data_IF_799658094267
#
_entry.id   IF_799658094267
#
_cell.length_a   1.000
_cell.length_b   1.000
_cell.length_c   1.000
_cell.angle_alpha   90.00
_cell.angle_beta   90.00
_cell.angle_gamma   90.00
#
_symmetry.space_group_name_H-M   'P 1'
#
loop_
_entity.id
_entity.type
_entity.pdbx_description
1 polymer ?
#
# COMPACT_ATOMS: atom_id res chain seq x y z
N UNK A 1 3.92 17.73 -1.66
CA UNK A 1 4.14 17.42 -0.11
C UNK A 1 2.58 17.23 0.43
N UNK A 2 2.02 16.06 1.04
CA UNK A 2 0.55 15.94 0.91
C UNK A 2 -0.04 17.06 1.67
N UNK A 3 -1.23 17.49 1.61
CA UNK A 3 -1.81 18.93 2.18
C UNK A 3 -3.17 17.78 3.29
N UNK A 4 -3.54 18.83 4.29
CA UNK A 4 -4.47 18.14 5.00
C UNK A 4 -6.17 18.44 3.85
N UNK A 5 -6.01 19.30 2.92
CA UNK A 5 -7.21 19.31 1.71
C UNK A 5 -6.91 18.23 0.84
N UNK A 6 -5.55 18.12 0.16
CA UNK A 6 -5.91 16.45 -0.63
C UNK A 6 -6.65 15.48 0.41
N UNK A 7 -6.01 14.92 1.47
CA UNK A 7 -6.03 13.65 2.34
C UNK A 7 -7.55 13.70 2.62
N UNK A 8 -8.23 14.83 2.82
CA UNK A 8 -9.33 14.80 3.22
C UNK A 8 -10.40 14.32 1.82
N UNK A 9 -9.78 15.24 0.64
CA UNK A 9 -10.78 14.74 -0.46
C UNK A 9 -10.15 13.58 -0.93
N UNK A 10 -9.19 12.40 -1.17
CA UNK A 10 -8.94 10.65 -0.93
C UNK A 10 -9.56 10.52 0.17
N UNK A 11 -10.12 10.55 1.37
CA UNK A 11 -10.62 9.86 2.44
C UNK A 11 -12.41 10.25 2.87
N UNK A 12 -12.67 11.23 1.72
CA UNK A 12 -14.07 11.79 2.09
C UNK A 12 -15.20 10.56 2.03
N UNK A 13 -14.69 9.56 1.04
CA UNK A 13 -15.66 8.40 1.12
C UNK A 13 -15.92 7.78 2.74
N UNK A 14 -14.81 7.94 3.45
CA UNK A 14 -14.69 7.22 4.59
C UNK A 14 -14.55 8.04 5.65
N UNK A 15 -14.74 9.39 5.92
CA UNK A 15 -14.27 10.25 6.89
C UNK A 15 -15.77 10.80 7.55
N UNK A 16 -16.76 10.10 7.06
CA UNK A 16 -18.45 10.43 7.59
C UNK A 16 -18.49 11.87 8.40
N UNK A 17 -18.01 12.87 6.90
CA UNK A 17 -18.25 14.28 7.45
C UNK A 17 -17.10 14.79 8.45
N UNK A 18 -15.84 14.38 8.70
CA UNK A 18 -14.42 14.92 9.48
C UNK A 18 -14.23 15.65 8.03
N UNK A 19 -12.84 16.10 8.27
CA UNK A 19 -11.74 16.54 7.71
C UNK A 19 -10.46 16.08 7.68
N UNK A 20 -9.57 16.57 7.71
CA UNK A 20 -8.21 15.64 7.83
C UNK A 20 -7.83 17.52 8.09
N UNK A 21 -7.54 17.86 9.19
CA UNK A 21 -6.83 19.50 9.41
C UNK A 21 -5.53 19.36 9.67
N UNK A 22 -4.59 18.17 10.56
CA UNK A 22 -3.52 18.04 9.80
C UNK A 22 -2.46 16.89 9.68
N UNK A 23 -1.37 17.25 9.14
CA UNK A 23 -0.53 15.95 8.76
C UNK A 23 0.81 16.28 8.60
N UNK A 24 1.49 15.10 9.94
CA UNK A 24 2.78 15.16 10.05
C UNK A 24 2.91 13.50 9.13
N UNK A 25 4.03 13.54 8.56
CA UNK A 25 5.04 13.18 7.91
C UNK A 25 6.91 12.71 7.79
N UNK A 26 6.65 11.29 7.97
CA UNK A 26 8.29 10.77 7.60
C UNK A 26 8.64 10.08 6.50
N UNK A 27 9.56 9.56 6.10
CA UNK A 27 9.95 8.86 5.30
C UNK A 27 10.12 7.17 6.13
N UNK A 28 9.61 6.25 4.84
CA UNK A 28 9.74 4.87 5.79
C UNK A 28 10.88 4.06 4.46
N UNK A 29 11.63 3.36 5.24
CA UNK A 29 12.52 2.59 4.27
C UNK A 29 13.55 3.64 3.09
N UNK A 30 14.13 2.84 2.53
CA UNK A 30 15.21 3.72 1.50
C UNK A 30 14.12 4.21 -0.19
N UNK A 31 13.32 3.82 -0.18
CA UNK A 31 12.73 4.53 -1.09
C UNK A 31 13.32 4.14 -2.48
N UNK A 32 13.56 2.98 -2.86
CA UNK A 32 14.22 2.65 -4.14
C UNK A 32 13.83 2.46 -5.50
N UNK A 33 12.15 2.35 -5.08
CA UNK A 33 11.32 2.18 -6.00
C UNK A 33 10.22 2.71 -5.82
N UNK A 34 9.55 3.22 -5.12
CA UNK A 34 8.38 4.56 -4.56
C UNK A 34 8.72 5.08 -3.53
N UNK A 35 8.16 6.23 -3.45
CA UNK A 35 8.70 6.93 -2.59
C UNK A 35 7.20 6.71 -1.26
N UNK A 36 7.68 6.28 -0.24
CA UNK A 36 6.71 5.21 1.46
C UNK A 36 7.07 6.30 2.41
N UNK A 37 5.89 6.91 2.94
CA UNK A 37 5.56 7.80 4.28
C UNK A 37 5.07 7.83 5.04
N UNK A 38 4.88 7.40 6.13
CA UNK A 38 4.26 7.21 7.31
C UNK A 38 3.98 8.46 7.71
N UNK A 39 2.29 9.07 7.74
CA UNK A 39 1.61 9.80 8.01
C UNK A 39 0.94 9.83 9.21
N UNK A 40 0.75 10.92 10.35
CA UNK A 40 0.14 11.13 11.51
C UNK A 40 -1.04 12.09 11.36
N UNK A 41 -2.24 11.73 11.05
CA UNK A 41 -3.06 12.59 10.68
C UNK A 41 -3.71 13.09 11.91
N UNK A 42 -4.31 14.53 12.04
CA UNK A 42 -5.44 14.93 12.84
C UNK A 42 -6.45 15.01 12.29
N UNK A 43 -7.46 14.64 12.83
CA UNK A 43 -9.07 15.06 12.36
C UNK A 43 -9.85 15.76 13.20
N UNK A 44 -10.65 16.33 12.02
CA UNK A 44 -11.65 17.51 12.57
C UNK A 44 -12.68 17.36 14.14
N UNK A 45 -13.03 15.86 13.76
CA UNK A 45 -13.62 15.10 14.67
C UNK A 45 -13.25 13.65 14.57
N UNK A 46 -13.78 12.95 15.71
CA UNK A 46 -13.79 11.30 15.36
C UNK A 46 -14.34 10.91 14.35
N UNK A 47 -13.51 9.68 13.70
CA UNK A 47 -14.38 9.15 12.40
C UNK A 47 -14.03 7.88 11.69
N UNK A 48 -13.49 7.35 12.80
CA UNK A 48 -13.31 5.68 12.77
C UNK A 48 -11.82 5.49 11.82
N UNK A 49 -10.99 6.01 11.10
CA UNK A 49 -10.13 6.21 10.46
C UNK A 49 -8.97 6.03 11.40
N UNK A 50 -7.58 5.71 11.33
CA UNK A 50 -6.68 5.62 12.05
C UNK A 50 -5.62 6.74 12.10
N UNK A 51 -5.39 7.34 13.31
CA UNK A 51 -4.00 8.00 13.27
C UNK A 51 -3.17 8.13 12.39
N UNK A 52 -2.88 7.06 12.21
CA UNK A 52 -1.67 6.56 11.32
C UNK A 52 -1.68 5.55 10.20
N UNK A 53 -1.07 6.26 9.05
CA UNK A 53 -1.22 5.59 7.78
C UNK A 53 0.29 5.39 6.90
N UNK A 54 0.37 4.59 6.24
CA UNK A 54 1.44 4.70 5.15
C UNK A 54 0.69 5.10 3.65
N UNK A 55 1.45 6.11 3.74
CA UNK A 55 1.43 7.00 2.10
C UNK A 55 2.38 6.02 1.20
N UNK A 56 1.94 6.05 -0.38
CA UNK A 56 2.93 5.48 -1.06
C UNK A 56 2.66 6.18 -2.43
N UNK A 57 3.75 7.05 -2.73
CA UNK A 57 3.64 7.87 -4.30
C UNK A 57 5.08 7.28 -5.20
N UNK A 58 4.35 7.72 -6.19
CA UNK A 58 5.69 7.48 -7.56
C UNK A 58 6.88 8.14 -6.74
N UNK A 59 8.30 7.81 -7.30
CA UNK A 59 9.45 8.31 -6.76
C UNK A 59 10.00 9.76 -7.14
N UNK A 60 10.53 10.35 -6.90
CA UNK A 60 11.07 11.70 -7.34
C UNK A 60 12.48 11.41 -8.03
N UNK A 61 12.38 10.38 -8.15
CA UNK A 61 13.92 9.62 -9.03
C UNK A 61 13.42 9.51 -10.68
N UNK A 62 14.05 10.27 -11.39
CA UNK A 62 13.22 9.76 -12.87
C UNK A 62 13.84 8.22 -12.94
N UNK A 63 15.00 7.81 -12.91
CA UNK A 63 15.80 6.38 -12.91
C UNK A 63 14.79 5.16 -12.19
N UNK A 64 13.91 5.55 -10.97
CA UNK A 64 13.52 4.77 -10.23
C UNK A 64 11.83 4.55 -11.22
N UNK A 65 11.61 5.77 -11.72
CA UNK A 65 10.09 5.90 -12.42
C UNK A 65 10.14 4.63 -13.21
N UNK A 66 11.00 4.77 -14.17
CA UNK A 66 11.86 4.66 -15.13
C UNK A 66 11.45 3.06 -14.97
N UNK A 67 11.94 2.58 -14.34
CA UNK A 67 12.85 1.05 -13.32
C UNK A 67 10.94 0.40 -12.82
N UNK A 68 10.16 1.63 -12.04
CA UNK A 68 8.95 0.76 -11.70
C UNK A 68 8.13 0.87 -12.91
N UNK A 69 8.08 1.60 -14.39
CA UNK A 69 7.48 1.37 -15.66
C UNK A 69 7.61 0.12 -15.99
N UNK A 70 8.63 -0.29 -16.38
CA UNK A 70 9.48 -1.52 -16.88
C UNK A 70 8.83 -2.80 -16.28
N UNK A 71 9.07 -2.69 -15.16
CA UNK A 71 8.24 -3.72 -13.91
C UNK A 71 7.26 -3.46 -13.40
N UNK A 72 6.13 -2.70 -14.14
CA UNK A 72 4.73 -2.46 -13.78
C UNK A 72 4.27 -2.46 -12.41
N UNK A 73 5.51 -1.73 -11.26
CA UNK A 73 5.43 -1.97 -9.78
C UNK A 73 4.14 -1.32 -9.40
N UNK A 74 3.96 -0.30 -9.75
CA UNK A 74 2.73 0.28 -9.46
C UNK A 74 1.38 0.15 -9.81
N UNK A 75 1.02 -0.41 -11.16
CA UNK A 75 -0.07 -1.03 -11.56
C UNK A 75 -0.45 -2.13 -10.85
N UNK A 76 0.97 -3.15 -10.88
CA UNK A 76 0.86 -4.51 -9.96
C UNK A 76 0.34 -4.45 -8.60
N UNK A 77 0.83 -3.41 -7.60
CA UNK A 77 0.26 -2.88 -6.50
C UNK A 77 -1.13 -2.54 -6.15
N UNK A 78 -1.13 -1.76 -7.12
CA UNK A 78 -2.92 -0.81 -7.40
C UNK A 78 -4.01 -2.12 -7.75
N UNK A 79 -3.25 -3.10 -8.51
CA UNK A 79 -4.39 -4.20 -8.95
C UNK A 79 -4.67 -5.08 -7.96
N UNK A 80 -3.48 -5.27 -7.14
CA UNK A 80 -3.65 -6.37 -6.09
C UNK A 80 -4.82 -5.93 -5.04
N UNK A 81 -4.59 -4.60 -4.91
CA UNK A 81 -5.93 -3.69 -3.56
C UNK A 81 -6.64 -4.01 -4.17
N UNK A 82 -6.99 -3.78 -5.34
CA UNK A 82 -8.51 -3.37 -6.47
C UNK A 82 -8.84 -5.32 -6.40
N UNK A 83 -8.49 -5.96 -6.84
CA UNK A 83 -8.79 -6.96 -7.38
C UNK A 83 -8.46 -8.39 -6.79
N UNK A 84 -7.90 -8.50 -5.15
CA UNK A 84 -7.24 -9.56 -4.91
C UNK A 84 -7.17 -9.39 -3.53
N UNK A 85 -6.93 -8.39 -2.78
CA UNK A 85 -6.70 -8.29 -1.62
C UNK A 85 -7.86 -8.82 -0.54
N UNK A 86 -9.28 -8.37 -0.94
CA UNK A 86 -10.53 -9.05 -0.70
C UNK A 86 -11.01 -10.36 -0.68
N UNK A 87 -9.90 -11.39 -1.21
CA UNK A 87 -10.33 -12.43 -2.04
C UNK A 87 -9.56 -13.48 -0.95
N UNK A 88 -7.96 -12.86 -0.64
CA UNK A 88 -7.01 -13.46 0.05
C UNK A 88 -7.03 -12.85 1.56
N UNK A 89 -6.04 -14.20 2.34
CA UNK A 89 -6.54 -14.06 3.61
C UNK A 89 -4.92 -13.64 4.46
N UNK A 90 -4.29 -13.11 3.18
CA UNK A 90 -2.91 -13.01 3.86
C UNK A 90 -3.01 -11.19 5.22
N UNK A 91 -1.84 -11.42 6.18
CA UNK A 91 -2.16 -10.15 6.75
C UNK A 91 -1.53 -8.99 5.18
N UNK A 92 -2.42 -8.31 4.80
CA UNK A 92 -1.70 -7.60 4.19
C UNK A 92 -2.45 -6.10 4.84
N UNK A 93 -2.04 -4.82 4.01
CA UNK A 93 -2.72 -3.50 4.61
C UNK A 93 -3.96 -3.25 4.49
N UNK A 94 -4.49 -2.23 5.50
CA UNK A 94 -5.85 -1.89 4.40
C UNK A 94 -5.91 -1.16 3.38
N UNK A 95 -6.06 -1.06 2.22
CA UNK A 95 -6.04 0.23 1.74
C UNK A 95 -7.25 0.85 1.76
N UNK A 96 -7.19 2.45 2.33
CA UNK A 96 -7.83 3.56 2.19
C UNK A 96 -8.42 4.21 0.94
N UNK A 97 -7.31 4.37 0.51
CA UNK A 97 -7.25 4.85 -1.17
C UNK A 97 -6.26 4.64 -1.84
N UNK A 98 -6.82 4.00 -3.22
CA UNK A 98 -6.03 3.80 -4.06
C UNK A 98 -6.34 4.56 -5.95
N UNK A 99 -5.14 4.22 -5.95
CA UNK A 99 -5.21 5.57 -7.44
C UNK A 99 -3.90 5.06 -8.42
N UNK A 100 -3.90 4.39 -9.46
CA UNK A 100 -3.29 4.93 -10.56
C UNK A 100 -3.53 5.55 -12.26
N UNK A 101 -2.91 6.19 -12.80
CA UNK A 101 -3.11 6.61 -13.63
C UNK A 101 -1.67 6.24 -14.90
N UNK A 102 -1.81 5.72 -16.04
CA UNK A 102 -0.44 5.19 -16.29
C UNK A 102 0.01 6.22 -17.38
N UNK A 103 -1.34 7.07 -17.73
CA UNK A 103 -1.11 7.96 -19.02
C UNK A 103 -0.39 9.33 -18.25
N UNK A 104 -0.83 9.49 -16.90
CA UNK A 104 -0.16 10.71 -16.29
C UNK A 104 0.82 10.64 -14.98
N UNK A 105 1.34 9.26 -15.40
CA UNK A 105 2.33 8.29 -14.52
C UNK A 105 1.99 8.84 -12.91
N UNK A 106 0.53 8.86 -12.38
CA UNK A 106 0.65 9.10 -11.70
C UNK A 106 0.06 7.49 -10.30
N UNK A 107 0.42 8.22 -9.21
CA UNK A 107 0.54 6.42 -8.20
C UNK A 107 0.45 7.50 -6.88
N UNK A 108 -0.70 6.60 -6.12
CA UNK A 108 -1.04 7.01 -4.95
C UNK A 108 -1.88 5.97 -4.01
N UNK A 109 -1.02 5.08 -3.04
CA UNK A 109 -1.88 4.49 -2.17
C UNK A 109 -1.78 5.03 -0.52
N UNK A 110 -2.96 5.24 0.23
CA UNK A 110 -3.30 5.07 1.34
C UNK A 110 -3.30 4.00 2.39
N UNK A 111 -2.42 3.23 3.02
CA UNK A 111 -2.42 2.03 3.54
C UNK A 111 -2.26 1.68 5.29
N UNK A 112 -3.15 1.15 5.78
CA UNK A 112 -3.01 1.14 7.43
C UNK A 112 -1.56 0.78 7.78
N UNK A 113 -1.12 1.27 8.78
CA UNK A 113 0.03 1.16 9.46
C UNK A 113 0.10 0.37 10.16
N UNK A 114 1.43 -0.69 10.30
CA UNK A 114 1.44 -2.02 10.83
C UNK A 114 2.59 -1.54 12.14
N UNK A 115 2.87 -0.62 12.55
CA UNK A 115 3.57 0.00 13.75
C UNK A 115 2.57 -0.70 15.05
N UNK A 116 3.20 -1.33 15.57
CA UNK A 116 4.96 -0.97 15.90
C UNK A 116 5.44 -2.02 15.49
N UNK A 117 4.74 -3.12 14.22
CA UNK A 117 5.86 -4.30 13.75
C UNK A 117 7.30 -3.30 12.61
N UNK A 118 8.19 -4.06 12.90
CA UNK A 118 9.05 -3.75 12.18
C UNK A 118 10.05 -4.77 10.83
N UNK A 119 10.55 -3.82 9.99
CA UNK A 119 11.41 -4.77 8.91
C UNK A 119 12.12 -5.73 8.91
N UNK A 120 12.13 -6.67 8.44
CA UNK A 120 13.34 -7.87 8.89
C UNK A 120 14.68 -7.17 8.10
N UNK A 121 15.67 -7.76 9.03
CA UNK A 121 16.74 -7.80 8.28
C UNK A 121 17.26 -8.47 7.03
N UNK A 122 17.56 -8.26 5.91
CA UNK A 122 17.61 -8.88 4.48
C UNK A 122 19.60 -9.58 4.66
N UNK A 123 20.09 -8.87 5.56
CA UNK A 123 21.82 -9.15 5.49
C UNK A 123 21.97 -10.10 6.51
N UNK A 124 21.27 -9.92 7.67
CA UNK A 124 21.37 -10.95 9.05
C UNK A 124 20.52 -12.07 8.65
N UNK A 125 19.00 -11.74 8.31
CA UNK A 125 18.28 -12.61 7.78
C UNK A 125 16.85 -13.38 8.63
N UNK A 126 16.24 -14.04 9.02
CA UNK A 126 15.30 -14.26 9.68
C UNK A 126 15.35 -15.00 10.72
N UNK A 127 14.39 -15.39 11.98
CA UNK A 127 14.96 -17.04 12.83
C UNK A 127 14.01 -17.58 12.36
N UNK A 128 14.31 -18.95 13.02
CA UNK A 128 12.95 -19.52 12.25
C UNK A 128 11.69 -19.53 12.58
N UNK A 129 11.16 -18.81 13.95
CA UNK A 129 10.37 -18.79 14.03
C UNK A 129 9.57 -17.40 13.19
N UNK A 130 9.82 -16.72 12.79
CA UNK A 130 9.49 -15.34 11.84
C UNK A 130 9.72 -16.23 10.81
N UNK A 131 10.72 -16.69 10.00
CA UNK A 131 10.32 -17.66 8.59
C UNK A 131 8.99 -18.30 8.41
N UNK A 132 8.94 -19.03 9.89
CA UNK A 132 7.42 -19.91 10.00
C UNK A 132 6.22 -19.28 9.96
N UNK A 133 5.95 -17.89 10.38
CA UNK A 133 5.20 -17.12 10.67
C UNK A 133 5.48 -16.58 8.94
N UNK A 134 6.65 -16.15 8.14
CA UNK A 134 6.39 -15.58 6.73
C UNK A 134 5.37 -16.66 6.14
N UNK A 135 5.95 -18.39 6.27
CA UNK A 135 5.55 -19.48 5.72
C UNK A 135 3.80 -19.26 5.59
N UNK A 136 3.76 -19.26 6.67
CA UNK A 136 2.02 -19.11 6.94
C UNK A 136 1.11 -18.03 6.61
N UNK A 137 1.72 -17.10 6.01
CA UNK A 137 1.17 -15.52 5.41
C UNK A 137 1.43 -16.05 3.77
N UNK A 138 2.57 -16.45 3.47
CA UNK A 138 2.51 -16.96 1.97
C UNK A 138 1.35 -18.22 1.55
N UNK A 139 1.07 -18.92 2.75
CA UNK A 139 -0.29 -19.72 2.28
C UNK A 139 -1.87 -19.18 2.58
N UNK A 140 -1.88 -18.12 3.48
CA UNK A 140 -2.96 -17.56 2.94
C UNK A 140 -2.95 -16.50 1.76
N UNK A 141 -1.90 -16.16 1.18
CA UNK A 141 -1.99 -15.57 0.25
C UNK A 141 -2.19 -16.34 -0.51
N UNK A 142 -1.76 -17.28 -1.49
CA UNK A 142 -1.81 -18.43 -2.47
C UNK A 142 -3.11 -19.73 -1.97
N UNK A 143 -3.45 -19.59 -0.86
CA UNK A 143 -4.34 -20.98 -0.81
C UNK A 143 -5.55 -20.57 -1.33
N UNK A 144 -5.89 -19.57 -1.16
CA UNK A 144 -7.55 -18.74 -1.44
C UNK A 144 -8.13 -18.35 -3.03
N UNK A 145 -6.94 -18.63 -3.93
CA UNK A 145 -6.98 -18.47 -5.15
C UNK A 145 -6.26 -19.48 -5.66
N UNK A 146 -5.85 -20.67 -5.29
CA UNK A 146 -5.13 -21.88 -5.65
C UNK A 146 -5.87 -22.67 -6.81
N UNK A 147 -5.34 -22.51 -8.39
CA UNK A 147 -6.18 -23.00 -8.80
C UNK A 147 -7.38 -22.32 -9.70
N UNK A 148 -7.91 -21.29 -9.14
CA UNK A 148 -8.87 -20.92 -9.69
C UNK A 148 -8.50 -19.94 -10.95
N UNK A 149 -9.55 -20.60 -11.98
CA UNK A 149 -9.58 -20.16 -13.88
C UNK A 149 -9.70 -18.48 -14.11
N UNK A 150 -10.61 -18.22 -13.25
CA UNK A 150 -10.88 -16.99 -13.13
C UNK A 150 -9.81 -15.73 -13.16
N UNK A 151 -8.51 -16.29 -12.45
CA UNK A 151 -7.17 -15.81 -12.66
C UNK A 151 -6.84 -15.27 -13.43
N UNK A 152 -7.00 -16.10 -14.96
CA UNK A 152 -6.24 -16.24 -15.91
C UNK A 152 -6.84 -14.62 -16.85
N UNK A 153 -8.45 -14.36 -16.80
CA UNK A 153 -8.62 -13.20 -17.46
C UNK A 153 -8.47 -11.85 -16.89
N UNK A 154 -7.42 -11.68 -15.48
CA UNK A 154 -7.05 -10.53 -15.22
C UNK A 154 -6.19 -10.29 -15.93
N UNK A 155 -5.93 -8.88 -16.87
CA UNK A 155 -4.85 -8.25 -17.79
C UNK A 155 -3.90 -7.83 -17.36
N UNK A 156 -3.54 -7.62 -15.80
CA UNK A 156 -2.66 -7.18 -15.27
C UNK A 156 -1.81 -8.74 -14.93
N UNK A 157 -2.37 -9.59 -14.52
CA UNK A 157 -1.72 -11.00 -13.75
C UNK A 157 -0.92 -11.55 -14.93
N UNK A 158 -1.33 -11.73 -16.35
CA UNK A 158 -0.32 -12.66 -17.56
C UNK A 158 0.42 -11.48 -17.94
N UNK A 159 1.69 -11.62 -17.84
CA UNK A 159 2.80 -11.48 -18.51
C UNK A 159 4.47 -12.57 -17.85
#
# INVERSE_FOLDING_TARGET
>A
MLSPAELSRWLAPRLGGASVVGVKNEPVGTGQMSESRRLTLEYSRPCGLPQTMIAKFESASEASRAASRATRTYEVETAFYRDIRDRVSVNAPVCFYNHFDADRDEFALLLSDFAPCTQGNQLTGCTTEEARAAVREIAKLHGPLWGIGELKSLPWLHR
#
